data_IF_047787353313
#
_entry.id   IF_047787353313
#
_cell.length_a   1.000
_cell.length_b   1.000
_cell.length_c   1.000
_cell.angle_alpha   90.00
_cell.angle_beta   90.00
_cell.angle_gamma   90.00
#
_symmetry.space_group_name_H-M   'P 1'
#
loop_
_entity.id
_entity.type
_entity.pdbx_description
1 polymer ?
#
# COMPACT_ATOMS: atom_id res chain seq x y z
N UNK A 1 18.69 -0.20 5.99
CA UNK A 1 18.00 0.58 6.86
C UNK A 1 16.97 1.76 5.76
N UNK A 2 17.38 1.64 4.60
CA UNK A 2 16.93 3.22 3.81
C UNK A 2 15.72 2.55 3.09
N UNK A 3 15.06 0.89 3.23
CA UNK A 3 14.22 0.43 2.23
C UNK A 3 13.39 -0.34 2.90
N UNK A 4 11.63 0.64 2.82
CA UNK A 4 10.57 -0.07 3.10
C UNK A 4 10.12 -0.99 2.24
N UNK A 5 9.56 -2.42 2.84
CA UNK A 5 8.84 -3.10 1.44
C UNK A 5 7.52 -3.78 2.38
N UNK A 6 6.51 -3.15 1.27
CA UNK A 6 5.52 -4.20 1.96
C UNK A 6 4.89 -4.79 0.82
N UNK A 7 4.99 -6.44 1.28
CA UNK A 7 4.45 -7.39 0.15
C UNK A 7 2.99 -7.41 -0.16
N UNK A 8 2.59 -8.79 -1.18
CA UNK A 8 1.08 -8.73 -1.25
C UNK A 8 0.73 -9.15 -0.17
N UNK A 9 1.78 -10.67 0.33
CA UNK A 9 0.97 -11.30 1.33
C UNK A 9 1.60 -10.75 2.87
N UNK A 10 0.77 -10.09 3.44
CA UNK A 10 1.22 -9.11 4.73
C UNK A 10 1.26 -10.34 5.86
N UNK A 11 2.85 -10.54 6.53
CA UNK A 11 2.94 -10.87 7.14
C UNK A 11 3.00 -10.43 8.43
N UNK A 12 2.37 -11.14 9.87
CA UNK A 12 2.29 -10.52 11.04
C UNK A 12 2.43 -11.56 12.22
N UNK A 13 3.30 -11.00 12.89
CA UNK A 13 4.15 -11.79 14.05
C UNK A 13 2.82 -11.91 15.16
N UNK A 14 3.24 -12.87 15.53
CA UNK A 14 2.17 -13.12 16.85
C UNK A 14 2.36 -12.32 18.35
N UNK A 15 1.27 -11.45 18.40
CA UNK A 15 1.45 -11.01 19.24
C UNK A 15 0.26 -9.56 19.42
N UNK A 16 0.85 -8.15 19.59
CA UNK A 16 0.14 -7.40 20.28
C UNK A 16 -0.14 -6.18 18.58
N UNK A 17 -1.08 -5.33 18.43
CA UNK A 17 -1.00 -4.88 17.24
C UNK A 17 0.24 -3.73 17.31
N UNK A 18 0.17 -3.23 18.59
CA UNK A 18 1.62 -2.19 18.59
C UNK A 18 2.94 -2.54 18.59
N UNK A 19 3.08 -3.87 18.59
CA UNK A 19 4.71 -4.81 18.90
C UNK A 19 4.84 -4.76 16.97
N UNK A 20 3.74 -5.28 16.50
CA UNK A 20 3.59 -5.84 14.81
C UNK A 20 4.12 -4.56 14.66
N UNK A 21 3.34 -2.84 14.95
CA UNK A 21 4.06 -1.81 14.21
C UNK A 21 5.29 -1.37 14.13
N UNK A 22 5.63 -1.44 15.77
CA UNK A 22 7.08 -1.09 16.22
C UNK A 22 7.80 -2.54 15.96
N UNK A 23 7.81 -3.16 15.28
CA UNK A 23 8.57 -4.38 14.53
C UNK A 23 9.59 -3.93 14.17
N UNK A 24 9.75 -3.02 13.64
CA UNK A 24 12.10 -2.66 13.00
C UNK A 24 12.23 -1.26 14.33
N UNK A 25 11.37 -1.07 14.90
CA UNK A 25 11.95 -0.26 16.35
C UNK A 25 11.11 -0.26 17.19
N UNK A 26 11.83 -1.28 18.07
CA UNK A 26 11.17 -1.17 19.46
C UNK A 26 11.56 -0.04 20.70
N UNK A 27 11.79 0.94 20.52
CA UNK A 27 11.96 1.81 21.31
C UNK A 27 10.71 3.15 20.69
N UNK A 28 10.24 2.56 20.03
CA UNK A 28 8.79 3.82 19.37
C UNK A 28 8.06 4.21 20.46
N UNK A 29 7.62 5.40 20.42
CA UNK A 29 6.55 5.35 21.86
C UNK A 29 5.17 5.25 21.17
N UNK A 30 4.62 4.99 21.60
CA UNK A 30 2.93 4.90 21.45
C UNK A 30 2.34 5.90 20.71
N UNK A 31 2.80 6.95 21.33
CA UNK A 31 2.33 8.58 20.04
C UNK A 31 3.16 7.96 18.77
N UNK A 32 3.94 7.72 18.82
CA UNK A 32 4.84 7.27 17.02
C UNK A 32 3.92 6.16 15.95
N UNK A 33 3.53 5.05 17.51
CA UNK A 33 2.71 4.37 16.67
C UNK A 33 1.50 4.64 16.42
N UNK A 34 0.63 5.34 17.15
CA UNK A 34 -0.57 6.29 17.05
C UNK A 34 -0.38 7.23 15.56
N UNK A 35 0.69 7.76 15.34
CA UNK A 35 0.96 8.55 14.28
C UNK A 35 1.05 7.71 12.79
N UNK A 36 1.57 6.28 12.80
CA UNK A 36 1.99 5.78 11.66
C UNK A 36 0.56 4.99 11.77
N UNK A 37 -0.17 4.96 12.10
CA UNK A 37 -1.64 4.02 12.32
C UNK A 37 -2.45 4.90 11.97
N UNK A 38 -2.24 5.87 12.12
CA UNK A 38 -3.50 7.43 11.07
C UNK A 38 -3.09 7.43 10.18
N UNK A 39 -1.66 7.74 9.79
CA UNK A 39 -1.43 7.73 8.26
C UNK A 39 -1.20 6.65 7.43
N UNK A 40 -1.70 5.64 8.27
CA UNK A 40 -2.03 4.01 7.47
C UNK A 40 -3.60 3.84 7.51
N UNK A 41 -4.43 4.50 7.65
CA UNK A 41 -5.58 4.64 7.97
C UNK A 41 -5.97 3.07 8.77
N UNK A 42 -5.08 2.89 9.62
CA UNK A 42 -5.43 2.00 10.49
C UNK A 42 -5.89 2.00 12.00
N UNK A 43 -5.65 3.12 12.73
CA UNK A 43 -6.00 4.02 13.83
C UNK A 43 -7.63 3.94 14.48
N UNK A 44 -8.70 4.14 13.12
CA UNK A 44 -10.09 4.20 13.59
C UNK A 44 -10.34 2.54 13.85
N UNK A 45 -10.27 1.23 13.43
CA UNK A 45 -10.17 0.30 13.17
C UNK A 45 -9.80 -0.17 14.47
N UNK A 46 -8.29 -0.10 15.13
CA UNK A 46 -7.28 -0.16 16.61
C UNK A 46 -8.63 0.15 17.34
N UNK A 47 -8.62 1.09 17.54
CA UNK A 47 -9.39 2.05 18.43
C UNK A 47 -11.27 1.40 18.72
N UNK A 48 -11.50 0.44 18.19
CA UNK A 48 -12.60 0.12 18.41
C UNK A 48 -12.60 -1.14 18.76
N UNK A 49 -11.32 -2.07 18.35
CA UNK A 49 -11.41 -2.91 19.66
C UNK A 49 -11.12 -2.62 21.01
N UNK A 50 -11.77 -4.28 21.50
CA UNK A 50 -11.69 -3.88 22.90
C UNK A 50 -10.57 -3.58 23.72
N UNK A 51 -9.17 -3.82 22.96
CA UNK A 51 -7.98 -3.39 24.28
C UNK A 51 -6.78 -2.64 23.09
N UNK A 52 -7.48 -1.96 21.83
CA UNK A 52 -6.51 -0.89 21.16
C UNK A 52 -5.89 -1.73 20.32
N UNK A 53 -4.45 -1.19 20.99
CA UNK A 53 -3.00 -1.24 20.31
C UNK A 53 -2.92 -2.66 21.07
N UNK A 54 -2.98 -2.78 22.26
CA UNK A 54 -2.88 -3.94 22.68
C UNK A 54 -3.37 -5.58 22.32
N UNK A 55 -4.48 -5.27 21.67
CA UNK A 55 -4.75 -6.58 20.82
C UNK A 55 -4.25 -6.84 20.65
N UNK A 56 -4.19 -8.97 21.32
CA UNK A 56 -4.03 -10.23 20.42
C UNK A 56 -4.12 -10.03 19.57
N UNK A 57 -3.41 -10.43 18.41
CA UNK A 57 -3.67 -10.79 16.98
C UNK A 57 -3.75 -11.80 16.13
N UNK A 58 -3.07 -13.05 17.01
CA UNK A 58 -2.66 -14.28 17.31
C UNK A 58 -1.99 -14.79 15.87
N UNK A 59 -1.72 -16.01 15.85
CA UNK A 59 -0.56 -16.16 14.58
C UNK A 59 -0.80 -15.83 12.91
N UNK A 60 0.45 -15.28 12.51
CA UNK A 60 -0.19 -14.43 11.23
C UNK A 60 -1.18 -13.28 11.49
N UNK A 61 -1.91 -12.64 12.51
CA UNK A 61 -2.91 -11.89 12.49
C UNK A 61 -4.38 -12.81 12.44
N UNK A 62 -4.41 -14.17 11.89
CA UNK A 62 -5.76 -14.53 11.81
C UNK A 62 -6.99 -13.85 12.35
N UNK A 63 -6.56 -13.16 13.44
CA UNK A 63 -8.09 -12.31 14.00
C UNK A 63 -8.45 -11.30 13.02
N UNK A 64 -7.54 -10.87 12.21
CA UNK A 64 -7.71 -9.45 11.24
C UNK A 64 -8.11 -9.99 10.20
N UNK A 65 -9.23 -8.96 9.43
CA UNK A 65 -9.12 -9.34 7.76
C UNK A 65 -8.01 -8.54 6.72
N UNK A 66 -8.04 -8.90 5.48
CA UNK A 66 -6.88 -9.22 4.72
C UNK A 66 -6.70 -7.35 4.59
N UNK A 67 -7.77 -6.51 4.65
CA UNK A 67 -7.27 -5.10 4.48
C UNK A 67 -6.98 -4.47 6.13
N UNK A 68 -7.18 -5.10 7.07
CA UNK A 68 -6.74 -4.65 8.40
C UNK A 68 -5.29 -4.85 8.50
N UNK A 69 -4.72 -6.20 7.90
CA UNK A 69 -3.64 -6.44 7.80
C UNK A 69 -2.80 -5.59 7.61
N UNK A 70 -3.28 -5.18 5.54
CA UNK A 70 -2.00 -4.49 4.95
C UNK A 70 -2.18 -3.13 5.48
N UNK A 71 -3.06 -2.27 6.59
CA UNK A 71 -3.39 -1.21 6.84
C UNK A 71 -1.91 -1.31 8.04
N UNK A 72 -1.92 -2.30 8.41
CA UNK A 72 -0.79 -2.38 9.63
C UNK A 72 0.63 -2.86 9.20
N UNK A 73 0.66 -3.24 8.10
CA UNK A 73 2.07 -3.52 7.13
C UNK A 73 2.43 -2.07 6.84
N UNK A 74 1.52 -0.93 6.45
CA UNK A 74 1.70 -0.17 6.29
C UNK A 74 2.36 0.83 7.15
N UNK A 75 1.55 0.75 8.19
CA UNK A 75 2.03 1.71 9.63
C UNK A 75 3.21 0.89 9.81
N UNK A 76 3.63 -0.19 10.09
CA UNK A 76 5.08 -0.74 10.13
C UNK A 76 6.23 0.08 9.54
N UNK A 77 5.65 0.11 7.99
CA UNK A 77 6.55 0.96 6.92
C UNK A 77 6.97 2.62 6.84
N UNK A 78 5.71 3.24 7.70
CA UNK A 78 5.85 4.45 7.75
C UNK A 78 6.52 4.72 9.06
N UNK A 79 6.31 4.08 10.36
CA UNK A 79 7.19 3.88 11.13
C UNK A 79 8.76 3.85 11.02
N UNK A 80 9.20 2.96 10.32
CA UNK A 80 10.25 2.76 9.68
C UNK A 80 11.19 4.41 9.28
N UNK A 81 10.17 5.29 8.87
CA UNK A 81 10.67 6.14 7.81
C UNK A 81 11.81 6.11 6.73
N UNK A 82 11.62 5.14 5.83
CA UNK A 82 12.37 4.87 4.64
C UNK A 82 12.51 5.83 3.84
N UNK A 83 13.96 5.81 3.20
CA UNK A 83 13.73 6.92 2.00
C UNK A 83 13.25 6.72 0.66
N UNK A 84 13.00 5.13 0.72
CA UNK A 84 12.27 4.37 -0.54
C UNK A 84 11.60 3.41 0.28
N UNK A 85 10.61 3.49 -0.53
CA UNK A 85 9.07 2.21 -0.41
C UNK A 85 9.10 1.41 -1.39
N UNK A 86 9.01 0.22 -1.45
CA UNK A 86 8.31 -0.94 -2.18
C UNK A 86 6.97 -1.38 -1.92
N UNK A 87 6.03 -1.01 -2.84
CA UNK A 87 4.44 -1.62 -2.34
C UNK A 87 4.55 -2.77 -3.91
N UNK A 88 3.77 -4.18 -3.60
CA UNK A 88 3.84 -5.12 -3.89
C UNK A 88 2.39 -5.53 -3.84
N UNK A 89 1.53 -5.13 -4.68
CA UNK A 89 -0.32 -5.69 -5.02
C UNK A 89 -0.51 -5.15 -3.79
N UNK A 90 -0.75 -4.13 -3.28
CA UNK A 90 -0.62 -3.70 -1.77
C UNK A 90 -2.87 -3.81 -1.71
N UNK A 91 -3.55 -3.68 -2.56
CA UNK A 91 -4.53 -3.87 -2.87
C UNK A 91 -5.70 -4.99 -3.75
N UNK A 92 -4.39 -6.04 -3.89
CA UNK A 92 -5.66 -7.06 -5.15
C UNK A 92 -6.56 -8.14 -4.34
N UNK A 93 -6.32 -8.16 -3.40
CA UNK A 93 -7.53 -8.71 -1.78
C UNK A 93 -7.94 -8.19 -0.81
N UNK A 94 -8.37 -6.87 -1.36
CA UNK A 94 -9.14 -6.14 -0.75
C UNK A 94 -10.76 -5.59 -1.50
N UNK A 95 -11.50 -5.51 -0.48
CA UNK A 95 -12.84 -4.72 -0.82
C UNK A 95 -12.91 -2.89 -1.07
N UNK A 96 -13.24 -2.97 -1.84
CA UNK A 96 -13.35 -1.53 -2.77
C UNK A 96 -13.11 -0.11 -1.37
N UNK A 97 -13.87 -0.50 -0.46
CA UNK A 97 -13.78 0.94 0.49
C UNK A 97 -12.40 0.69 1.30
N UNK A 98 -11.99 -0.25 1.19
CA UNK A 98 -10.90 -0.90 2.13
C UNK A 98 -9.49 -0.50 1.61
N UNK A 99 -10.05 -0.86 -0.12
CA UNK A 99 -8.70 0.16 -1.36
C UNK A 99 -8.67 1.26 -1.24
N UNK A 100 -9.64 2.22 -0.90
CA UNK A 100 -9.66 3.57 -1.02
C UNK A 100 -8.64 4.18 0.03
N UNK A 101 -9.08 3.70 1.00
CA UNK A 101 -8.19 4.03 2.27
C UNK A 101 -6.95 3.72 2.31
N UNK A 102 -6.68 2.28 1.51
CA UNK A 102 -5.19 1.77 1.40
C UNK A 102 -4.63 3.04 0.71
N UNK A 103 -5.03 3.84 -0.86
CA UNK A 103 -5.17 4.23 -1.68
C UNK A 103 -4.48 5.72 -0.95
N UNK A 104 -5.15 6.14 0.04
CA UNK A 104 -5.23 7.76 0.63
C UNK A 104 -3.92 7.24 1.36
N UNK A 105 -3.46 6.44 2.29
CA UNK A 105 -1.90 6.11 3.08
C UNK A 105 -1.22 6.19 2.00
N UNK A 106 -1.57 5.45 0.91
CA UNK A 106 -0.05 5.00 -0.24
C UNK A 106 -0.13 6.84 -0.31
N UNK A 107 -0.47 7.59 -1.24
CA UNK A 107 -0.96 8.90 -1.36
C UNK A 107 0.31 9.84 -0.31
N UNK A 108 -0.18 9.72 0.39
CA UNK A 108 0.26 10.48 1.34
C UNK A 108 1.81 10.00 2.14
N UNK A 109 1.88 8.63 2.43
CA UNK A 109 3.42 8.05 2.42
C UNK A 109 4.26 8.75 1.11
N UNK A 110 3.84 8.53 0.03
CA UNK A 110 4.54 9.14 -1.58
C UNK A 110 4.98 10.37 -1.44
N UNK A 111 4.85 11.13 -0.72
CA UNK A 111 5.01 12.66 -0.74
C UNK A 111 6.96 12.45 0.09
N UNK A 112 7.71 13.46 -0.62
CA UNK A 112 9.25 13.55 -0.01
C UNK A 112 9.86 12.25 0.01
N UNK A 113 9.67 11.58 -1.19
CA UNK A 113 10.09 9.88 -0.73
C UNK A 113 10.21 9.63 -2.18
N UNK A 114 11.05 8.45 -2.53
CA UNK A 114 11.19 7.25 -3.80
C UNK A 114 10.38 6.19 -3.69
N UNK A 115 8.82 6.31 -4.07
CA UNK A 115 7.77 5.33 -3.46
C UNK A 115 7.88 3.97 -5.65
N UNK A 116 8.13 3.28 -5.46
CA UNK A 116 7.76 2.06 -5.99
C UNK A 116 6.78 1.41 -6.07
N UNK A 117 5.24 1.19 -6.59
CA UNK A 117 4.48 0.45 -6.90
C UNK A 117 4.27 -0.51 -7.57
N UNK A 118 4.47 -1.77 -7.51
CA UNK A 118 4.12 -3.06 -8.44
C UNK A 118 2.34 -3.08 -8.16
N UNK A 119 1.41 -2.72 -9.56
CA UNK A 119 0.15 -2.55 -9.47
C UNK A 119 -0.57 -2.95 -10.57
N UNK A 120 -1.22 -4.69 -9.38
CA UNK A 120 -2.14 -4.80 -11.41
C UNK A 120 -3.85 -3.92 -11.45
N UNK A 121 -3.99 -3.00 -10.22
CA UNK A 121 -4.65 -1.91 -10.85
C UNK A 121 -4.26 -0.37 -11.13
N UNK A 122 -5.08 -0.33 -12.18
CA UNK A 122 -4.04 0.77 -12.63
C UNK A 122 -4.83 1.94 -12.02
N UNK A 123 -5.74 2.03 -11.43
CA UNK A 123 -6.30 3.54 -10.59
C UNK A 123 -5.32 3.76 -9.34
N UNK A 124 -4.65 2.50 -9.05
CA UNK A 124 -3.66 2.40 -7.72
C UNK A 124 -2.30 3.98 -8.51
N UNK A 125 -1.90 3.45 -9.94
CA UNK A 125 -0.76 4.02 -10.28
C UNK A 125 -0.92 5.33 -10.96
N UNK A 126 -2.30 5.76 -11.33
CA UNK A 126 -2.74 6.70 -12.19
C UNK A 126 -2.13 8.29 -11.90
N UNK A 127 -1.74 7.98 -10.67
CA UNK A 127 -1.29 9.32 -10.06
C UNK A 127 0.44 9.41 -9.89
N UNK A 128 0.76 8.42 -10.24
CA UNK A 128 2.72 8.01 -10.66
C UNK A 128 3.51 8.86 -11.41
N UNK A 129 4.50 9.47 -10.99
CA UNK A 129 5.44 10.56 -11.77
C UNK A 129 5.72 9.85 -13.12
N UNK A 130 6.00 8.74 -13.23
CA UNK A 130 6.30 7.55 -14.28
C UNK A 130 5.76 6.15 -13.99
N UNK A 131 5.58 5.69 -15.29
CA UNK A 131 4.63 4.38 -15.47
C UNK A 131 6.14 3.78 -16.18
N UNK A 132 5.59 2.60 -15.79
CA UNK A 132 6.34 1.76 -16.66
C UNK A 132 5.61 0.21 -16.34
N UNK A 133 5.44 -0.20 -17.90
CA UNK A 133 4.75 -1.12 -18.24
C UNK A 133 5.89 -2.48 -18.55
N UNK A 134 6.04 -3.49 -18.18
CA UNK A 134 6.94 -4.73 -18.63
C UNK A 134 5.83 -6.01 -19.34
N UNK A 135 6.50 -6.40 -19.83
CA UNK A 135 6.36 -7.88 -20.98
C UNK A 135 7.26 -8.55 -20.70
N UNK A 136 7.15 -9.91 -20.96
CA UNK A 136 8.35 -10.47 -21.37
C UNK A 136 9.90 -10.29 -21.05
N UNK A 137 9.68 -9.97 -19.60
CA UNK A 137 11.47 -9.45 -19.30
C UNK A 137 11.68 -8.21 -19.36
N UNK A 138 11.41 -7.36 -20.30
CA UNK A 138 11.31 -6.12 -21.37
C UNK A 138 10.00 -4.81 -20.76
N UNK A 139 10.92 -3.95 -20.94
CA UNK A 139 9.81 -2.42 -20.89
C UNK A 139 9.60 -2.68 -22.28
N UNK A 140 8.00 -2.34 -22.59
CA UNK A 140 7.26 -2.33 -23.74
C UNK A 140 6.85 -0.90 -23.95
N UNK A 141 6.34 0.01 -22.94
CA UNK A 141 5.90 1.23 -22.69
C UNK A 141 6.62 2.08 -21.39
N UNK A 142 6.61 3.40 -21.77
CA UNK A 142 6.78 3.49 -20.14
C UNK A 142 6.84 5.24 -20.30
N UNK A 143 6.26 6.03 -19.32
CA UNK A 143 5.53 7.52 -19.55
C UNK A 143 4.75 7.95 -18.37
N UNK A 144 4.62 9.23 -18.40
CA UNK A 144 3.23 9.18 -17.90
C UNK A 144 2.20 8.77 -18.15
N UNK A 145 1.06 8.61 -16.80
CA UNK A 145 -0.35 8.34 -16.96
C UNK A 145 -0.78 8.79 -18.44
N UNK A 146 -0.65 10.11 -18.65
CA UNK A 146 -1.30 10.82 -20.12
C UNK A 146 -0.71 10.99 -21.04
N UNK A 147 0.90 10.37 -20.71
CA UNK A 147 1.95 10.07 -21.96
C UNK A 147 1.32 9.11 -22.57
N UNK A 148 0.61 7.67 -21.80
CA UNK A 148 0.40 6.36 -22.06
C UNK A 148 -0.74 6.24 -22.92
N UNK A 149 -1.60 7.15 -22.05
CA UNK A 149 -3.11 7.08 -23.10
C UNK A 149 -3.26 7.64 -24.63
N UNK A 150 -1.91 8.82 -25.32
CA UNK A 150 -2.08 9.36 -26.08
C UNK A 150 -1.40 8.18 -27.15
N UNK A 151 -1.21 7.00 -26.78
CA UNK A 151 -1.07 6.08 -27.65
C UNK A 151 -2.36 5.09 -27.20
N UNK A 152 -2.70 5.37 -28.48
CA UNK A 152 -4.86 4.25 -28.20
C UNK A 152 -4.83 3.50 -28.88
N UNK A 153 -3.62 2.52 -29.20
CA UNK A 153 -2.97 1.17 -29.64
C UNK A 153 -1.94 0.47 -28.74
N UNK A 154 -1.61 1.63 -27.51
CA UNK A 154 -0.92 0.86 -26.63
C UNK A 154 -1.18 -0.02 -25.60
N UNK A 155 0.16 -0.82 -25.00
CA UNK A 155 -0.38 -1.90 -24.38
C UNK A 155 -1.22 -1.63 -23.13
N UNK A 156 -0.47 -0.38 -22.07
CA UNK A 156 -1.29 0.56 -21.47
C UNK A 156 -2.47 1.28 -21.26
N UNK A 157 -2.73 2.00 -22.92
CA UNK A 157 -4.54 2.63 -22.84
C UNK A 157 -5.55 1.31 -23.30
N UNK A 158 -5.02 -0.07 -23.80
CA UNK A 158 -5.87 -0.91 -24.03
C UNK A 158 -6.34 -1.81 -22.05
N UNK A 159 -5.31 -1.76 -21.56
CA UNK A 159 -5.56 -2.45 -20.01
C UNK A 159 -6.95 -1.12 -19.40
N UNK A 160 -6.45 0.33 -19.92
CA UNK A 160 -7.14 1.40 -19.00
C UNK A 160 -8.54 0.96 -19.17
N UNK A 161 -9.13 0.79 -20.60
CA UNK A 161 -10.28 0.70 -21.14
C UNK A 161 -10.47 -0.85 -20.43
N UNK A 162 -9.81 -1.53 -20.76
CA UNK A 162 -10.96 -3.01 -19.86
C UNK A 162 -10.99 -2.69 -18.42
N UNK A 163 -10.25 -2.33 -17.83
CA UNK A 163 -10.31 -1.49 -16.36
C UNK A 163 -11.36 -0.64 -16.04
N UNK A 164 -11.58 0.12 -16.83
CA UNK A 164 -12.71 1.27 -16.38
C UNK A 164 -13.65 1.68 -17.19
N UNK A 165 -13.79 0.50 -17.94
CA UNK A 165 -14.85 0.83 -18.92
C UNK A 165 -14.60 1.62 -20.09
N UNK A 166 -14.02 2.85 -20.05
CA UNK A 166 -13.98 3.73 -20.36
C UNK A 166 -13.35 3.60 -22.55
N UNK A 167 -14.25 3.79 -23.25
CA UNK A 167 -13.23 3.66 -24.54
C UNK A 167 -12.52 5.31 -24.97
N UNK A 168 -11.85 5.24 -24.98
CA UNK A 168 -10.90 6.32 -25.67
C UNK A 168 -11.28 6.70 -27.43
N UNK A 169 -12.11 7.49 -27.62
CA UNK A 169 -12.89 7.32 -28.86
C UNK A 169 -11.37 7.97 -29.81
#
# INVERSE_FOLDING_TARGET
KNIGFVSQDTFLFDGTIGENIAYYDSNASLEDIIIASKKSQAHEFIENLSSGYDTLIGERGQKLSGGQKQRLAIARAILKNPNILIFDEATSSVDNETELLIQMALNDIAKDRTTIVIAHRLSTIRNADHIIVLSDSSILEQGSHSQLLENKNGYYSSLWNIQTGEQLD
#
